data_IF_615801676843
#
_entry.id   IF_615801676843
#
_cell.length_a   1.000
_cell.length_b   1.000
_cell.length_c   1.000
_cell.angle_alpha   90.00
_cell.angle_beta   90.00
_cell.angle_gamma   90.00
#
_symmetry.space_group_name_H-M   'P 1'
#
loop_
_entity.id
_entity.type
_entity.pdbx_description
1 polymer ?
#
# COMPACT_ATOMS: atom_id res chain seq x y z
N UNK A 1 -17.27 -23.51 6.79
CA UNK A 1 -15.85 -22.90 7.43
C UNK A 1 -15.00 -24.50 7.08
N UNK A 2 -13.67 -24.60 6.08
CA UNK A 2 -13.21 -25.79 5.97
C UNK A 2 -12.16 -25.93 7.10
N UNK A 3 -12.09 -26.98 7.76
CA UNK A 3 -10.87 -27.25 9.10
C UNK A 3 -9.83 -27.02 8.06
N UNK A 4 -9.45 -26.09 8.33
CA UNK A 4 -7.69 -25.96 7.50
C UNK A 4 -6.96 -25.85 8.71
N UNK A 5 -6.02 -27.28 8.42
CA UNK A 5 -4.77 -27.65 9.36
C UNK A 5 -3.92 -25.86 9.60
N UNK A 6 -3.99 -24.94 9.74
CA UNK A 6 -3.16 -23.63 9.74
C UNK A 6 -1.71 -23.49 10.08
N UNK A 7 -1.20 -24.83 10.61
CA UNK A 7 0.36 -24.51 10.50
C UNK A 7 0.52 -25.37 9.42
N UNK A 8 0.13 -26.35 8.88
CA UNK A 8 0.80 -27.19 7.27
C UNK A 8 1.08 -26.28 6.22
N UNK A 9 -0.39 -25.54 6.35
CA UNK A 9 -0.60 -24.50 5.52
C UNK A 9 0.72 -23.42 5.43
N UNK A 10 0.57 -22.69 7.03
CA UNK A 10 1.70 -21.78 7.13
C UNK A 10 2.69 -21.76 6.36
N UNK A 11 3.21 -23.70 7.17
CA UNK A 11 4.68 -24.15 6.96
C UNK A 11 4.95 -24.77 5.49
N UNK A 12 3.97 -24.85 4.40
CA UNK A 12 4.09 -24.31 3.06
C UNK A 12 4.21 -23.04 2.72
N UNK A 13 3.45 -22.26 2.76
CA UNK A 13 3.56 -20.58 2.29
C UNK A 13 4.63 -19.89 2.86
N UNK A 14 5.57 -20.47 4.10
CA UNK A 14 7.24 -20.26 4.74
C UNK A 14 8.01 -20.59 3.71
N UNK A 15 7.60 -21.84 3.28
CA UNK A 15 8.92 -22.58 2.69
C UNK A 15 8.98 -22.31 1.33
N UNK A 16 7.59 -22.25 0.50
CA UNK A 16 7.68 -21.50 -0.80
C UNK A 16 8.09 -19.87 -0.59
N UNK A 17 7.95 -19.19 0.34
CA UNK A 17 8.47 -17.93 0.52
C UNK A 17 9.97 -18.04 0.53
N UNK A 18 10.56 -18.23 1.51
CA UNK A 18 11.72 -18.87 1.74
C UNK A 18 12.91 -18.96 0.32
N UNK A 19 12.38 -20.10 -0.12
CA UNK A 19 12.65 -20.64 -1.57
C UNK A 19 12.52 -19.07 -2.60
N UNK A 20 11.75 -19.02 -2.95
CA UNK A 20 11.44 -17.43 -3.77
C UNK A 20 12.46 -16.23 -3.89
N UNK A 21 12.56 -16.13 -1.94
CA UNK A 21 13.52 -14.96 -1.49
C UNK A 21 14.88 -15.57 -2.14
N UNK A 22 15.34 -16.89 -1.38
CA UNK A 22 16.69 -17.06 -2.11
C UNK A 22 16.82 -16.99 -3.51
N UNK A 23 15.82 -17.73 -4.23
CA UNK A 23 16.08 -16.98 -5.97
C UNK A 23 16.28 -16.00 -6.52
N UNK A 24 15.20 -14.89 -6.07
CA UNK A 24 15.30 -13.64 -6.26
C UNK A 24 16.65 -13.01 -6.49
N UNK A 25 17.22 -13.55 -4.35
CA UNK A 25 18.62 -12.66 -4.19
C UNK A 25 19.50 -13.18 -5.01
N UNK A 26 19.73 -14.56 -5.55
CA UNK A 26 20.32 -14.94 -6.47
C UNK A 26 20.33 -14.35 -7.95
N UNK A 27 19.12 -14.32 -8.68
CA UNK A 27 18.95 -13.37 -9.35
C UNK A 27 19.36 -11.93 -9.57
N UNK A 28 18.29 -11.43 -8.31
CA UNK A 28 19.33 -10.09 -8.64
C UNK A 28 20.67 -9.88 -8.18
N UNK A 29 21.84 -10.97 -7.92
CA UNK A 29 23.15 -10.93 -7.91
C UNK A 29 23.59 -10.68 -9.33
N UNK A 30 23.14 -11.99 -10.30
CA UNK A 30 23.54 -11.86 -11.92
C UNK A 30 22.71 -11.18 -12.38
N UNK A 31 21.64 -10.44 -12.58
CA UNK A 31 20.80 -9.27 -12.96
C UNK A 31 20.46 -8.55 -12.14
N UNK A 32 21.38 -7.63 -12.09
CA UNK A 32 20.65 -6.15 -10.99
C UNK A 32 19.56 -5.77 -11.77
N UNK A 33 18.29 -5.30 -10.83
CA UNK A 33 17.32 -4.64 -11.23
C UNK A 33 17.86 -3.62 -11.60
N UNK A 34 17.18 -3.09 -12.39
CA UNK A 34 17.12 -1.05 -13.00
C UNK A 34 15.74 -0.46 -12.84
N UNK A 35 15.99 0.54 -12.75
CA UNK A 35 14.90 1.58 -12.56
C UNK A 35 14.27 1.71 -14.52
N UNK A 36 13.13 2.04 -14.65
CA UNK A 36 12.44 2.17 -15.89
C UNK A 36 13.50 3.38 -16.35
N UNK A 37 13.80 3.13 -17.89
CA UNK A 37 14.57 4.55 -17.83
C UNK A 37 13.77 5.80 -18.34
N UNK A 38 12.75 5.62 -18.87
CA UNK A 38 11.65 6.93 -19.02
C UNK A 38 11.41 7.65 -17.64
N UNK A 39 11.87 7.05 -16.43
CA UNK A 39 12.14 7.80 -15.12
C UNK A 39 12.93 8.83 -15.09
N UNK A 40 13.85 8.90 -15.82
CA UNK A 40 15.12 9.64 -15.79
C UNK A 40 14.79 11.07 -17.00
N UNK A 41 13.60 10.47 -18.05
CA UNK A 41 13.58 11.58 -18.98
C UNK A 41 13.00 12.65 -18.85
N UNK A 42 13.64 14.19 -19.27
CA UNK A 42 12.67 15.30 -19.04
C UNK A 42 11.22 15.17 -19.46
N UNK A 43 10.59 15.85 -18.42
CA UNK A 43 8.83 16.14 -18.61
C UNK A 43 8.52 17.58 -19.86
N UNK A 44 7.84 17.49 -19.90
CA UNK A 44 7.53 18.59 -21.03
C UNK A 44 6.32 19.54 -20.01
N UNK A 45 6.28 19.05 -18.71
CA UNK A 45 5.72 20.17 -17.64
C UNK A 45 6.95 20.55 -16.34
N UNK A 46 8.05 19.88 -16.89
CA UNK A 46 9.66 21.17 -16.00
C UNK A 46 9.86 22.18 -16.12
N UNK A 47 9.40 22.80 -17.02
CA UNK A 47 9.39 24.62 -17.08
C UNK A 47 8.56 25.12 -17.31
N UNK A 48 7.14 24.65 -16.89
CA UNK A 48 6.00 25.41 -16.93
C UNK A 48 6.19 25.79 -15.66
N UNK A 49 5.15 26.99 -15.33
CA UNK A 49 4.81 27.27 -14.08
C UNK A 49 3.76 26.72 -12.90
N UNK A 50 3.83 26.83 -12.15
CA UNK A 50 2.46 26.13 -11.25
C UNK A 50 1.45 27.15 -11.45
N UNK A 51 1.28 28.17 -11.91
CA UNK A 51 0.00 28.85 -12.52
C UNK A 51 -0.46 28.05 -13.58
N UNK A 52 0.53 27.64 -15.17
CA UNK A 52 0.17 27.38 -16.34
C UNK A 52 -0.19 25.90 -16.07
N UNK A 53 0.22 25.39 -15.21
CA UNK A 53 -0.13 23.98 -14.52
C UNK A 53 -1.46 23.76 -14.17
N UNK A 54 -2.21 24.56 -13.27
CA UNK A 54 -2.93 25.04 -12.89
C UNK A 54 -4.20 24.93 -13.72
N UNK A 55 -3.77 26.06 -14.80
CA UNK A 55 -4.65 26.04 -15.87
C UNK A 55 -5.08 24.93 -16.83
N UNK A 56 -4.16 24.41 -17.04
CA UNK A 56 -4.31 23.20 -17.74
C UNK A 56 -4.87 22.23 -16.86
N UNK A 57 -4.69 21.92 -15.75
CA UNK A 57 -5.48 20.76 -15.18
C UNK A 57 -7.30 20.81 -15.57
N UNK A 58 -7.50 22.23 -15.73
CA UNK A 58 -9.15 23.24 -15.46
C UNK A 58 -9.33 22.64 -16.54
N UNK A 59 -8.70 22.40 -17.94
CA UNK A 59 -8.79 21.45 -19.73
C UNK A 59 -8.75 20.46 -19.41
N UNK A 60 -7.89 19.57 -18.82
CA UNK A 60 -7.67 18.54 -19.07
C UNK A 60 -8.65 17.31 -18.59
N UNK A 61 -8.58 16.54 -19.61
CA UNK A 61 -9.47 15.16 -19.46
C UNK A 61 -9.35 14.48 -18.31
N UNK A 62 -10.10 13.68 -17.93
CA UNK A 62 -10.06 12.83 -16.70
C UNK A 62 -9.48 11.50 -17.68
N UNK A 63 -9.21 10.65 -17.06
CA UNK A 63 -8.22 9.55 -17.55
C UNK A 63 -9.21 8.30 -17.07
N UNK A 64 -9.46 8.65 -16.57
CA UNK A 64 -11.10 7.86 -16.06
C UNK A 64 -12.46 8.34 -15.29
N UNK A 65 -13.59 7.83 -15.71
CA UNK A 65 -14.43 8.28 -15.01
C UNK A 65 -14.63 8.45 -13.55
N UNK A 66 -14.14 7.45 -12.93
CA UNK A 66 -14.61 7.68 -11.21
C UNK A 66 -12.71 7.87 -10.63
N UNK A 67 -12.08 8.22 -11.59
CA UNK A 67 -11.06 8.68 -10.99
C UNK A 67 -10.57 10.15 -10.75
N UNK A 68 -10.21 10.87 -9.93
CA UNK A 68 -9.79 12.03 -10.27
C UNK A 68 -8.41 12.76 -10.65
N UNK A 69 -8.15 12.02 -10.97
CA UNK A 69 -6.94 11.65 -12.22
C UNK A 69 -6.85 12.37 -13.95
N UNK A 70 -6.48 13.12 -14.15
CA UNK A 70 -6.53 14.21 -15.01
C UNK A 70 -4.86 14.00 -15.90
N UNK A 71 -5.51 13.92 -17.25
CA UNK A 71 -4.12 13.98 -18.27
C UNK A 71 -3.57 15.46 -18.73
N UNK A 72 -2.82 15.66 -18.29
CA UNK A 72 -1.97 17.07 -18.41
C UNK A 72 -1.41 17.64 -19.90
N UNK A 73 -0.78 16.42 -20.22
CA UNK A 73 -0.07 16.64 -21.03
C UNK A 73 0.16 14.96 -22.06
N UNK A 74 0.87 14.77 -23.36
CA UNK A 74 0.72 13.35 -23.40
C UNK A 74 1.78 12.89 -22.69
N UNK A 75 2.87 13.12 -22.12
CA UNK A 75 3.30 12.61 -21.05
C UNK A 75 3.45 12.62 -19.42
N UNK A 76 2.47 13.56 -19.02
CA UNK A 76 2.04 13.73 -17.46
C UNK A 76 0.70 13.49 -17.11
N UNK A 77 0.39 13.05 -15.56
CA UNK A 77 -1.10 12.98 -15.31
C UNK A 77 -1.00 13.99 -14.06
N UNK A 78 -2.07 14.35 -13.35
CA UNK A 78 -2.19 15.52 -11.96
C UNK A 78 -3.38 14.55 -11.13
N UNK A 79 -3.08 14.88 -9.89
CA UNK A 79 -4.58 14.29 -9.17
C UNK A 79 -4.41 15.32 -7.99
N UNK A 80 -5.06 15.22 -7.25
CA UNK A 80 -5.01 15.83 -6.08
C UNK A 80 -4.73 14.97 -4.88
N UNK A 81 -4.07 15.45 -3.72
CA UNK A 81 -3.89 14.23 -2.80
C UNK A 81 -4.73 13.77 -1.84
N UNK A 82 -4.17 12.99 -1.35
CA UNK A 82 -5.54 12.64 -0.04
C UNK A 82 -5.28 13.51 1.21
N UNK A 83 -4.22 13.45 1.49
CA UNK A 83 -4.28 14.88 2.61
C UNK A 83 -4.99 15.77 2.22
N UNK A 84 -6.15 16.27 3.59
CA UNK A 84 -7.11 17.51 3.23
C UNK A 84 -6.58 17.90 4.77
N UNK A 85 -5.27 18.88 4.45
CA UNK A 85 -5.24 20.05 6.13
C UNK A 85 -4.51 21.05 4.93
N UNK A 86 -4.74 22.19 5.67
CA UNK A 86 -4.04 23.32 5.01
C UNK A 86 -2.64 23.70 6.23
N UNK A 87 -2.56 23.07 6.78
CA UNK A 87 -1.29 23.48 7.74
C UNK A 87 -0.19 22.73 7.22
N UNK A 88 -0.31 21.64 6.56
CA UNK A 88 0.31 20.53 6.53
C UNK A 88 1.49 21.19 5.40
N UNK A 89 2.40 21.31 5.37
CA UNK A 89 3.73 21.46 4.19
C UNK A 89 4.00 20.94 3.30
N UNK A 90 3.73 19.62 2.70
CA UNK A 90 3.73 18.69 2.45
C UNK A 90 2.58 17.45 2.11
N UNK A 91 2.73 17.10 0.36
CA UNK A 91 2.25 16.05 0.80
C UNK A 91 2.36 14.37 0.73
N UNK A 92 1.92 14.05 1.59
CA UNK A 92 2.37 12.10 2.26
C UNK A 92 2.63 11.05 0.70
N UNK A 93 1.74 11.61 -0.02
CA UNK A 93 1.87 10.13 -1.39
C UNK A 93 2.92 10.50 -2.48
N UNK A 94 3.31 11.98 -2.66
CA UNK A 94 4.38 12.46 -3.28
C UNK A 94 5.53 11.74 -2.48
N UNK A 95 5.90 12.45 -1.31
CA UNK A 95 6.54 11.83 0.05
C UNK A 95 7.27 10.25 -0.52
N UNK A 96 5.90 9.80 -0.24
CA UNK A 96 6.34 8.00 -0.56
C UNK A 96 6.66 8.22 -2.06
N UNK A 97 6.09 8.03 -2.88
CA UNK A 97 6.92 8.20 -4.14
C UNK A 97 8.15 8.48 -4.64
N UNK A 98 8.56 9.98 -3.89
CA UNK A 98 10.38 10.14 -3.38
C UNK A 98 10.84 8.97 -3.06
N UNK A 99 10.61 8.67 -1.89
CA UNK A 99 11.08 7.74 -1.15
C UNK A 99 11.23 6.61 -1.66
N UNK A 100 10.33 5.81 -2.62
CA UNK A 100 10.34 4.81 -3.18
C UNK A 100 11.08 4.71 -4.63
N UNK A 101 10.79 5.65 -4.92
CA UNK A 101 11.48 5.94 -6.07
C UNK A 101 13.32 6.45 -6.10
N UNK A 102 13.65 6.78 -5.16
CA UNK A 102 15.15 7.26 -4.67
C UNK A 102 15.66 5.49 -3.89
N UNK A 103 15.39 4.68 -3.33
CA UNK A 103 15.66 3.94 -2.77
C UNK A 103 15.32 2.68 -2.73
N UNK A 104 15.02 2.69 -3.71
CA UNK A 104 13.93 0.74 -4.37
C UNK A 104 14.13 0.98 -5.98
N UNK A 105 14.11 -0.41 -7.03
CA UNK A 105 13.92 -0.51 -8.52
C UNK A 105 12.40 -0.60 -8.74
N UNK A 106 11.33 -0.45 -7.74
CA UNK A 106 9.96 -0.47 -7.96
C UNK A 106 9.60 0.73 -8.98
N UNK A 107 9.02 0.06 -9.92
CA UNK A 107 8.45 1.03 -11.11
C UNK A 107 7.38 1.53 -10.79
N UNK A 108 7.69 3.02 -9.76
CA UNK A 108 6.48 4.54 -10.03
C UNK A 108 6.81 5.32 -10.37
N UNK A 109 5.17 5.95 -11.10
CA UNK A 109 5.52 7.23 -11.30
C UNK A 109 6.47 8.48 -10.87
N UNK A 110 6.81 8.99 -11.24
CA UNK A 110 8.04 10.17 -11.21
C UNK A 110 7.29 11.31 -10.55
N UNK A 111 7.40 11.54 -9.71
CA UNK A 111 6.67 13.37 -9.04
C UNK A 111 7.73 14.14 -10.23
N UNK A 112 7.01 15.15 -10.60
CA UNK A 112 7.38 16.14 -11.24
C UNK A 112 6.71 17.62 -10.68
N UNK A 113 5.91 17.71 -10.24
CA UNK A 113 5.59 18.91 -9.56
C UNK A 113 4.87 18.66 -8.11
N UNK A 114 4.89 19.62 -7.23
CA UNK A 114 3.51 19.17 -6.31
C UNK A 114 3.23 20.82 -6.19
N UNK A 115 2.51 21.12 -6.06
CA UNK A 115 1.35 22.45 -5.67
C UNK A 115 0.71 22.45 -4.95
N UNK A 116 1.29 23.04 -3.99
CA UNK A 116 0.42 23.61 -2.74
C UNK A 116 -1.39 24.22 -3.31
N UNK A 117 -2.83 24.13 -3.11
CA UNK A 117 -3.50 24.45 -3.08
C UNK A 117 -4.26 25.13 -1.50
N UNK A 118 -5.40 25.31 -1.33
CA UNK A 118 -6.37 26.06 -0.49
C UNK A 118 -6.27 24.72 0.08
N UNK A 119 -6.54 23.53 0.13
CA UNK A 119 -6.84 22.35 0.78
C UNK A 119 -6.57 21.18 0.75
N UNK A 120 -5.45 20.89 -0.65
CA UNK A 120 -4.86 19.89 -0.38
C UNK A 120 -3.95 20.55 -1.84
N UNK A 121 -3.28 19.34 -2.37
CA UNK A 121 -1.89 19.40 -3.07
C UNK A 121 -2.31 18.98 -4.47
N UNK A 122 -1.55 19.71 -5.56
CA UNK A 122 -1.80 19.12 -6.83
C UNK A 122 -0.60 18.27 -6.82
N UNK A 123 -0.32 17.07 -7.03
CA UNK A 123 0.63 15.99 -7.54
C UNK A 123 0.07 15.61 -9.03
N UNK A 124 1.86 16.43 -9.55
CA UNK A 124 2.18 16.08 -11.25
C UNK A 124 2.87 14.98 -11.22
N UNK A 125 2.37 14.32 -11.93
CA UNK A 125 3.82 12.69 -12.09
C UNK A 125 3.70 12.33 -13.29
N UNK A 126 4.25 11.51 -13.63
CA UNK A 126 4.69 10.68 -15.06
C UNK A 126 3.42 9.97 -15.32
N UNK A 127 3.02 10.05 -16.92
CA UNK A 127 2.12 9.56 -17.36
C UNK A 127 2.41 7.70 -17.61
N UNK A 128 2.05 7.00 -17.02
CA UNK A 128 2.31 5.42 -17.50
C UNK A 128 1.53 4.93 -18.66
N UNK A 129 2.36 4.79 -19.98
CA UNK A 129 1.03 4.02 -20.69
C UNK A 129 0.70 2.73 -20.57
N UNK A 130 -0.06 1.83 -20.29
CA UNK A 130 -0.74 0.89 -20.47
C UNK A 130 -1.68 0.25 -19.78
N UNK A 131 -2.55 -0.93 -20.00
CA UNK A 131 -4.11 -1.10 -19.07
C UNK A 131 -3.25 -1.59 -17.80
N UNK A 132 -4.60 -1.25 -17.14
CA UNK A 132 -4.65 -1.40 -15.13
C UNK A 132 -4.53 -2.97 -15.26
N UNK A 133 -3.91 -3.28 -14.08
CA UNK A 133 -3.65 -5.24 -14.17
C UNK A 133 -4.94 -5.53 -13.59
N UNK A 134 -6.20 -4.76 -13.47
CA UNK A 134 -7.31 -5.39 -12.92
C UNK A 134 -8.02 -5.54 -14.34
N UNK A 135 -8.31 -4.43 -15.25
CA UNK A 135 -8.79 -4.68 -16.91
C UNK A 135 -8.22 -6.32 -17.22
N UNK A 136 -6.87 -6.47 -17.04
CA UNK A 136 -6.60 -7.83 -17.97
C UNK A 136 -6.37 -9.27 -17.04
N UNK A 137 -6.60 -8.38 -16.17
CA UNK A 137 -6.42 -9.99 -15.00
C UNK A 137 -6.76 -11.15 -15.03
N UNK A 138 -8.45 -11.26 -15.63
CA UNK A 138 -9.24 -12.40 -16.14
C UNK A 138 -8.66 -13.03 -17.42
N UNK A 139 -8.15 -12.23 -18.37
CA UNK A 139 -7.35 -13.00 -19.32
C UNK A 139 -5.90 -13.51 -19.01
N UNK A 140 -5.50 -13.29 -18.08
CA UNK A 140 -3.81 -14.02 -17.51
C UNK A 140 -4.17 -15.05 -17.75
N UNK A 141 -3.02 -16.03 -18.21
CA UNK A 141 -2.72 -17.55 -17.59
C UNK A 141 -2.28 -17.39 -16.77
N UNK A 142 -2.82 -18.87 -15.65
CA UNK A 142 -2.17 -19.07 -14.23
C UNK A 142 -0.76 -18.85 -14.47
N UNK A 143 0.14 -18.95 -15.51
CA UNK A 143 1.67 -18.54 -15.10
C UNK A 143 1.77 -17.27 -15.25
N UNK A 144 1.17 -16.23 -16.12
CA UNK A 144 1.05 -14.70 -15.86
C UNK A 144 0.85 -14.43 -14.44
N UNK A 145 -0.05 -15.00 -13.67
CA UNK A 145 -0.60 -14.60 -12.67
C UNK A 145 0.59 -15.31 -11.57
N UNK A 146 1.10 -15.79 -11.58
CA UNK A 146 1.83 -16.52 -10.83
C UNK A 146 3.65 -15.42 -11.11
N UNK A 147 3.79 -14.88 -12.19
CA UNK A 147 4.88 -13.69 -12.59
C UNK A 147 4.76 -12.79 -12.12
N UNK A 148 3.12 -12.06 -12.29
CA UNK A 148 3.22 -11.12 -11.01
C UNK A 148 3.07 -11.25 -9.25
N UNK A 149 2.74 -12.44 -9.33
CA UNK A 149 2.90 -12.59 -7.69
C UNK A 149 4.15 -12.68 -7.17
N UNK A 150 5.15 -13.01 -8.14
CA UNK A 150 6.40 -13.08 -7.73
C UNK A 150 7.45 -11.61 -7.75
N UNK A 151 6.83 -10.96 -8.89
CA UNK A 151 7.34 -9.62 -8.66
C UNK A 151 6.60 -8.52 -7.38
N UNK A 152 5.90 -9.04 -7.14
CA UNK A 152 4.88 -8.42 -6.20
C UNK A 152 5.98 -8.45 -4.86
N UNK A 153 5.71 -9.75 -4.64
CA UNK A 153 6.78 -10.60 -3.69
C UNK A 153 8.22 -9.48 -3.67
N UNK A 154 8.86 -9.48 -4.57
CA UNK A 154 10.46 -8.51 -4.38
C UNK A 154 9.67 -7.20 -4.32
N UNK A 155 8.52 -6.49 -4.73
CA UNK A 155 8.49 -5.19 -4.67
C UNK A 155 8.12 -5.05 -2.49
N UNK A 156 7.26 -6.12 -2.37
CA UNK A 156 7.05 -5.88 -0.86
C UNK A 156 8.33 -6.11 -0.04
N UNK A 157 9.35 -7.43 -0.46
CA UNK A 157 10.80 -6.92 -0.17
C UNK A 157 11.68 -5.77 0.04
N UNK A 158 11.16 -5.25 -0.90
CA UNK A 158 12.06 -3.74 -1.23
C UNK A 158 11.38 -3.02 -0.19
N UNK A 159 10.31 -2.81 -0.05
CA UNK A 159 9.77 -1.85 0.72
C UNK A 159 9.54 -2.43 2.14
N UNK A 160 10.12 -3.81 2.59
CA UNK A 160 10.56 -4.25 3.81
C UNK A 160 12.14 -3.66 4.22
N UNK A 161 12.81 -3.29 3.12
CA UNK A 161 14.22 -3.00 3.28
C UNK A 161 14.39 -1.63 3.98
N UNK A 162 13.18 -0.69 3.34
CA UNK A 162 13.19 0.42 4.06
C UNK A 162 12.54 0.08 5.74
N UNK A 163 13.61 0.09 6.31
CA UNK A 163 13.16 -0.12 7.91
C UNK A 163 13.19 1.41 8.45
N UNK A 164 12.24 1.26 9.45
CA UNK A 164 12.02 2.57 9.92
C UNK A 164 12.95 2.97 11.16
N UNK A 165 13.74 4.30 11.30
CA UNK A 165 14.54 4.49 12.92
C UNK A 165 13.56 3.85 13.99
N UNK A 166 14.42 3.65 15.30
CA UNK A 166 13.73 3.29 16.53
C UNK A 166 12.96 4.68 16.56
N UNK A 167 12.98 6.12 16.17
CA UNK A 167 12.35 7.60 16.62
C UNK A 167 11.44 7.67 15.49
N UNK A 168 10.94 6.64 14.57
CA UNK A 168 10.59 7.19 13.56
C UNK A 168 8.72 6.98 13.79
N UNK A 169 7.90 7.75 14.24
CA UNK A 169 6.68 7.18 14.07
C UNK A 169 5.90 6.18 13.26
N UNK A 170 4.94 5.75 13.64
CA UNK A 170 4.28 4.88 12.66
C UNK A 170 3.31 6.02 11.74
N UNK A 171 2.69 5.85 10.48
CA UNK A 171 2.45 6.03 9.41
C UNK A 171 3.03 6.75 8.10
N UNK A 172 1.98 8.05 7.76
CA UNK A 172 2.52 8.42 6.59
C UNK A 172 4.05 9.48 6.16
N UNK A 173 4.83 9.56 5.70
CA UNK A 173 5.57 10.47 5.59
C UNK A 173 5.41 11.25 5.68
N UNK A 174 5.36 12.74 6.64
CA UNK A 174 5.26 13.91 6.83
C UNK A 174 7.05 15.07 7.53
N UNK A 175 7.08 16.13 6.88
CA UNK A 175 7.93 17.34 7.05
C UNK A 175 7.44 17.57 8.38
N UNK A 176 6.15 17.71 8.99
CA UNK A 176 5.85 18.13 9.91
C UNK A 176 5.63 17.53 11.04
N UNK A 177 6.17 16.03 11.19
CA UNK A 177 5.95 15.37 12.44
C UNK A 177 4.80 13.91 12.06
N UNK A 178 4.18 13.41 12.91
CA UNK A 178 3.96 12.50 13.03
C UNK A 178 1.86 12.77 12.53
N UNK A 179 1.54 11.67 11.42
CA UNK A 179 0.29 12.19 10.50
C UNK A 179 -0.33 11.28 10.84
N UNK A 180 -2.04 11.47 10.96
CA UNK A 180 -3.15 10.97 10.25
C UNK A 180 -2.49 9.55 9.90
N UNK A 181 -3.09 8.45 10.03
CA UNK A 181 -2.94 6.95 9.42
C UNK A 181 -4.51 6.84 8.70
N UNK A 182 -4.25 6.61 7.36
CA UNK A 182 -4.99 6.38 6.91
C UNK A 182 -5.14 4.54 6.44
N UNK A 183 -6.03 3.94 6.57
CA UNK A 183 -5.33 2.16 5.91
C UNK A 183 -6.63 1.48 6.53
N UNK A 184 -7.40 0.45 5.44
CA UNK A 184 -8.29 -0.20 5.77
C UNK A 184 -8.02 -1.27 6.95
N UNK A 185 -6.99 -1.46 7.83
CA UNK A 185 -6.93 -1.63 8.55
C UNK A 185 -7.11 -1.24 9.94
N UNK A 186 -7.88 0.46 9.93
CA UNK A 186 -7.40 0.59 10.79
C UNK A 186 -9.97 0.50 11.08
N UNK A 187 -10.27 -0.41 10.07
CA UNK A 187 -11.97 -0.50 10.21
C UNK A 187 -12.68 0.41 8.91
N UNK A 188 -13.85 -0.42 8.73
CA UNK A 188 -14.01 0.20 7.37
C UNK A 188 -15.57 1.15 7.60
N UNK A 189 -15.48 1.66 8.51
CA UNK A 189 -16.12 2.89 9.37
C UNK A 189 -15.57 3.96 9.43
N UNK A 190 -14.39 3.78 10.04
CA UNK A 190 -13.32 5.03 10.25
C UNK A 190 -11.56 4.31 10.01
N UNK A 191 -11.64 4.61 9.02
CA UNK A 191 -10.13 4.24 8.08
C UNK A 191 -9.17 4.84 8.54
N UNK A 192 -9.41 6.26 9.36
CA UNK A 192 -8.49 7.52 10.00
C UNK A 192 -8.26 7.24 11.56
N UNK A 193 -7.12 7.15 11.42
CA UNK A 193 -6.59 6.66 12.85
C UNK A 193 -4.58 7.87 13.39
N UNK A 194 -4.96 7.74 14.53
CA UNK A 194 -3.22 8.68 15.10
C UNK A 194 -4.03 10.29 14.52
N UNK A 195 -3.05 11.10 14.48
CA UNK A 195 -1.71 10.96 14.79
C UNK A 195 -1.21 10.26 15.64
N UNK A 196 -0.23 9.22 15.12
CA UNK A 196 0.20 8.30 16.73
C UNK A 196 1.88 8.69 16.92
N UNK A 197 2.45 9.03 17.85
CA UNK A 197 3.71 10.06 18.09
C UNK A 197 5.06 8.97 18.10
N UNK A 198 4.35 7.62 18.51
CA UNK A 198 5.15 6.49 18.42
C UNK A 198 4.73 4.99 18.53
N UNK A 199 6.12 3.93 17.96
CA UNK A 199 5.42 2.98 17.62
C UNK A 199 4.30 2.23 19.10
N UNK A 200 4.70 2.10 20.33
CA UNK A 200 3.77 2.25 21.23
C UNK A 200 2.72 2.61 21.74
N UNK A 201 2.06 3.68 20.90
CA UNK A 201 1.06 4.61 21.00
C UNK A 201 0.08 3.63 20.19
N UNK A 202 0.73 3.47 19.00
CA UNK A 202 -0.33 2.50 17.80
C UNK A 202 -0.32 0.95 18.80
N UNK A 203 0.82 0.64 19.05
CA UNK A 203 0.34 -0.64 20.08
C UNK A 203 -0.86 -0.59 21.20
N UNK A 204 -0.60 0.43 22.17
CA UNK A 204 -1.68 0.86 22.85
C UNK A 204 -2.35 0.97 22.28
N UNK A 205 -3.08 2.00 21.07
CA UNK A 205 -4.21 1.96 20.59
C UNK A 205 -5.10 0.73 19.88
N UNK A 206 -3.94 0.03 19.55
CA UNK A 206 -5.38 -1.38 18.90
C UNK A 206 -5.06 -2.45 20.15
N UNK A 207 -4.79 -2.45 21.12
CA UNK A 207 -4.56 -3.28 22.37
C UNK A 207 -6.06 -2.71 22.89
N UNK A 208 -6.20 -1.64 22.75
CA UNK A 208 -7.68 -1.06 23.57
C UNK A 208 -8.72 -1.30 22.94
N UNK A 209 -8.35 -1.40 21.48
CA UNK A 209 -9.56 -1.78 20.67
C UNK A 209 -9.73 -2.88 20.76
N UNK A 210 -8.46 -3.50 20.94
CA UNK A 210 -8.86 -5.39 21.25
C UNK A 210 -9.63 -5.52 22.45
N UNK A 211 -9.70 -5.08 23.95
CA UNK A 211 -10.15 -5.32 24.89
C UNK A 211 -11.50 -4.70 24.21
N UNK A 212 -11.75 -3.64 23.65
CA UNK A 212 -13.10 -3.44 23.21
C UNK A 212 -13.92 -4.37 22.43
N UNK A 213 -13.35 -4.43 21.62
CA UNK A 213 -13.90 -5.56 20.72
C UNK A 213 -14.03 -7.06 21.31
N UNK A 214 -12.97 -7.23 21.97
CA UNK A 214 -13.93 -8.56 23.03
C UNK A 214 -15.06 -8.33 23.56
N UNK A 215 -15.05 -7.32 24.65
CA UNK A 215 -16.00 -6.98 25.44
C UNK A 215 -17.51 -7.00 24.71
N UNK A 216 -17.45 -6.30 23.72
CA UNK A 216 -18.47 -6.03 22.28
C UNK A 216 -19.30 -7.56 22.02
N UNK A 217 -18.04 -8.13 21.76
CA UNK A 217 -18.27 -9.83 21.39
C UNK A 217 -18.82 -10.40 22.96
N UNK A 218 -18.61 -10.17 24.18
CA UNK A 218 -19.28 -10.85 24.81
C UNK A 218 -18.20 -12.39 25.45
N UNK A 219 -16.96 -12.36 25.13
CA UNK A 219 -16.05 -12.78 25.18
C UNK A 219 -15.67 -13.13 26.53
N UNK A 220 -15.49 -14.44 27.29
CA UNK A 220 -15.09 -14.70 28.73
C UNK A 220 -14.08 -13.97 29.43
N UNK A 221 -13.88 -13.64 30.20
CA UNK A 221 -12.58 -13.30 30.71
C UNK A 221 -11.05 -14.45 30.62
N UNK A 222 -11.46 -15.59 30.96
CA UNK A 222 -10.41 -16.52 30.41
C UNK A 222 -10.34 -16.77 28.98
N UNK A 223 -11.62 -16.22 28.25
CA UNK A 223 -10.78 -16.56 26.84
C UNK A 223 -9.30 -16.41 26.76
N UNK A 224 -8.65 -17.39 25.62
CA UNK A 224 -7.19 -17.68 25.51
C UNK A 224 -7.06 -15.85 24.54
N UNK A 225 -7.77 -16.00 23.55
CA UNK A 225 -7.86 -14.39 22.99
C UNK A 225 -7.38 -13.29 23.89
N UNK A 226 -8.01 -13.13 24.85
CA UNK A 226 -7.84 -12.30 25.75
C UNK A 226 -6.53 -11.74 26.07
N UNK A 227 -5.46 -12.53 26.08
CA UNK A 227 -4.30 -12.81 26.49
C UNK A 227 -3.61 -12.37 25.29
N UNK A 228 -3.64 -12.59 24.08
CA UNK A 228 -3.39 -12.04 22.90
C UNK A 228 -3.08 -10.28 22.72
N UNK A 229 -1.71 -9.92 22.08
CA UNK A 229 -1.44 -8.61 22.31
C UNK A 229 -1.18 -8.35 20.77
N UNK A 230 -1.44 -6.67 20.52
CA UNK A 230 -0.38 -6.62 18.87
C UNK A 230 0.50 -6.73 18.94
N UNK A 231 1.35 -7.34 17.76
CA UNK A 231 2.19 -7.94 17.16
C UNK A 231 3.00 -6.60 16.77
N UNK A 232 3.77 -6.34 17.75
CA UNK A 232 4.98 -4.92 17.42
C UNK A 232 6.69 -5.49 17.88
N UNK A 233 6.64 -7.24 17.16
CA UNK A 233 7.88 -7.63 17.77
C UNK A 233 8.81 -7.25 16.40
N UNK A 234 8.22 -6.79 15.66
CA UNK A 234 8.78 -6.50 14.68
C UNK A 234 9.34 -5.38 13.99
N UNK A 235 10.60 -4.49 13.83
CA UNK A 235 10.41 -2.74 13.34
C UNK A 235 9.16 -2.36 12.58
N UNK A 236 8.73 -1.61 12.33
CA UNK A 236 8.40 -0.30 11.31
C UNK A 236 8.65 -0.74 9.75
N UNK A 237 8.08 -0.99 9.27
CA UNK A 237 9.03 -1.08 7.72
C UNK A 237 7.90 -0.10 7.09
N UNK A 238 8.29 0.10 5.89
CA UNK A 238 7.48 1.29 4.52
C UNK A 238 6.68 0.20 3.84
N UNK A 239 5.61 0.25 4.09
CA UNK A 239 3.99 -0.62 3.33
C UNK A 239 3.19 0.29 2.02
N UNK A 240 2.99 -0.18 1.42
CA UNK A 240 1.98 0.46 0.40
C UNK A 240 0.65 0.92 1.14
N UNK A 241 -0.29 -0.45 1.61
CA UNK A 241 -1.78 -0.24 2.43
C UNK A 241 -2.57 -0.34 1.35
N UNK A 242 -2.12 -0.47 -0.31
CA UNK A 242 -3.49 -0.39 -0.99
C UNK A 242 -3.10 -1.34 -2.29
N UNK A 243 -1.96 -2.15 -2.09
CA UNK A 243 -1.48 -3.44 -2.94
C UNK A 243 -2.73 -3.99 -3.85
N UNK A 244 -3.73 -3.60 -4.63
CA UNK A 244 -4.28 -3.96 -5.47
C UNK A 244 -4.73 -4.13 -6.84
N UNK A 245 -5.08 -5.16 -7.71
CA UNK A 245 -4.76 -4.65 -9.44
C UNK A 245 -5.36 -3.32 -10.03
N UNK A 246 -6.07 -2.64 -9.20
CA UNK A 246 -6.57 -1.34 -9.47
C UNK A 246 -5.33 -0.41 -9.45
N UNK A 247 -4.48 -0.83 -8.69
CA UNK A 247 -3.20 0.28 -8.35
C UNK A 247 -2.25 -0.21 -9.30
N UNK A 248 -2.10 -1.42 -10.48
CA UNK A 248 -0.88 -1.53 -10.49
C UNK A 248 -1.50 -1.23 -12.28
N UNK A 249 -0.23 -0.54 -13.04
CA UNK A 249 -0.06 -0.89 -14.33
C UNK A 249 0.22 -1.50 -14.87
N UNK A 250 -0.22 -2.24 -15.73
CA UNK A 250 0.95 -3.23 -17.10
C UNK A 250 1.92 -2.09 -17.65
N UNK A 251 2.59 -1.63 -17.51
CA UNK A 251 3.62 -0.42 -18.85
C UNK A 251 3.68 -1.40 -19.74
N UNK A 252 3.86 -0.64 -21.31
CA UNK A 252 4.42 -0.80 -22.32
C UNK A 252 5.75 -1.73 -22.51
N UNK A 253 6.77 -1.97 -21.23
CA UNK A 253 7.69 -2.24 -20.73
C UNK A 253 7.81 -3.18 -20.48
N UNK A 254 6.49 -4.07 -20.30
CA UNK A 254 6.36 -5.19 -19.39
C UNK A 254 6.52 -5.38 -18.26
N UNK A 255 6.71 -4.24 -17.44
CA UNK A 255 6.72 -4.08 -15.88
C UNK A 255 5.48 -3.87 -15.79
N UNK A 256 5.49 -4.13 -14.14
CA UNK A 256 4.67 -3.42 -12.91
C UNK A 256 4.75 -2.39 -12.76
N UNK A 257 3.46 -1.08 -12.64
CA UNK A 257 3.99 0.26 -11.92
C UNK A 257 2.79 0.33 -11.24
N UNK A 258 3.81 0.76 -9.87
CA UNK A 258 2.76 0.69 -8.98
C UNK A 258 2.31 2.07 -8.82
N UNK A 259 0.86 2.36 -8.31
CA UNK A 259 0.33 3.92 -8.27
C UNK A 259 -0.59 3.59 -6.83
N UNK A 260 -0.83 5.05 -6.21
CA UNK A 260 -1.66 5.33 -5.38
C UNK A 260 -0.74 5.19 -3.92
N UNK A 261 0.03 6.13 -3.99
CA UNK A 261 0.53 5.70 -2.44
C UNK A 261 0.22 6.18 -1.12
N UNK A 262 -1.33 7.16 -1.37
CA UNK A 262 -1.55 7.83 -0.68
C UNK A 262 -1.70 7.56 0.87
N UNK A 263 -1.42 6.17 1.13
CA UNK A 263 -2.33 5.15 2.44
C UNK A 263 -0.67 4.49 2.46
N UNK A 264 0.25 5.21 1.91
CA UNK A 264 1.57 4.67 1.99
C UNK A 264 2.64 5.44 3.31
N UNK A 265 3.12 3.94 4.08
CA UNK A 265 3.87 4.76 5.67
C UNK A 265 4.07 3.71 5.90
N UNK A 266 5.13 3.71 7.57
CA UNK A 266 6.25 2.86 8.16
C UNK A 266 4.77 2.29 9.35
N UNK A 267 4.64 0.93 8.91
CA UNK A 267 3.83 -0.01 9.85
C UNK A 267 3.98 -1.02 9.85
N UNK A 268 4.03 -1.83 10.77
CA UNK A 268 4.03 -3.28 10.81
C UNK A 268 3.94 -4.07 9.75
N UNK A 269 5.24 -4.94 9.67
CA UNK A 269 5.71 -5.74 8.57
C UNK A 269 4.32 -6.84 7.56
N UNK A 270 3.43 -7.23 9.18
CA UNK A 270 2.13 -7.95 8.74
C UNK A 270 1.15 -6.98 8.44
N UNK A 271 0.82 -5.72 8.36
CA UNK A 271 0.02 -4.45 7.89
C UNK A 271 -0.12 -4.57 6.26
N UNK A 272 0.60 -4.83 5.45
CA UNK A 272 0.56 -4.94 4.21
C UNK A 272 -0.45 -6.35 3.72
N UNK A 273 -0.28 -7.60 4.09
CA UNK A 273 -0.60 -8.45 3.95
C UNK A 273 -2.43 -8.64 4.22
N UNK A 274 -2.75 -7.90 5.60
CA UNK A 274 -3.73 -7.50 5.68
C UNK A 274 -4.55 -6.54 5.36
N UNK A 275 -4.08 -5.60 4.90
CA UNK A 275 -4.54 -3.96 4.01
C UNK A 275 -5.20 -5.08 2.51
N UNK A 276 -4.11 -6.17 2.28
CA UNK A 276 -4.12 -6.35 1.25
C UNK A 276 -5.21 -7.67 1.13
N UNK A 277 -5.86 -8.49 2.23
CA UNK A 277 -7.14 -9.25 2.30
C UNK A 277 -8.26 -8.22 2.62
N UNK A 278 -8.27 -7.10 3.01
CA UNK A 278 -8.74 -6.29 3.54
C UNK A 278 -9.31 -5.76 1.90
N UNK A 279 -8.72 -4.75 1.52
CA UNK A 279 -8.83 -4.54 -0.20
C UNK A 279 -9.93 -5.47 -1.02
N UNK A 280 -9.70 -6.81 -1.16
CA UNK A 280 -10.17 -7.71 -1.78
C UNK A 280 -11.25 -8.05 -1.01
N UNK A 281 -11.93 -8.16 0.11
CA UNK A 281 -13.17 -8.06 0.95
C UNK A 281 -13.66 -6.69 0.30
N UNK A 282 -12.96 -5.47 0.07
CA UNK A 282 -13.86 -4.57 -0.19
C UNK A 282 -14.23 -4.37 -1.65
N UNK A 283 -13.48 -5.02 -2.21
CA UNK A 283 -13.82 -4.80 -3.92
C UNK A 283 -14.72 -6.21 -4.19
N UNK A 284 -14.47 -6.94 -3.55
CA UNK A 284 -15.65 -8.47 -4.30
C UNK A 284 -17.14 -7.69 -3.52
N UNK A 285 -17.21 -7.41 -2.11
CA UNK A 285 -18.07 -6.43 -1.46
C UNK A 285 -19.10 -5.48 -2.91
N UNK A 286 -18.14 -4.76 -3.73
CA UNK A 286 -18.37 -3.91 -4.61
C UNK A 286 -18.45 -4.31 -6.53
N UNK A 287 -18.58 -6.17 -6.10
CA UNK A 287 -18.55 -6.96 -7.41
C UNK A 287 -17.99 -6.99 -8.21
N UNK A 288 -16.40 -6.60 -7.68
CA UNK A 288 -15.49 -6.85 -8.23
C UNK A 288 -14.42 -8.44 -7.82
N UNK A 289 -14.26 -9.36 -8.37
CA UNK A 289 -14.12 -10.40 -8.61
C UNK A 289 -12.49 -10.72 -8.99
N UNK A 290 -11.50 -11.21 -8.33
CA UNK A 290 -10.05 -10.96 -8.64
C UNK A 290 -9.41 -12.59 -8.73
N UNK A 291 -10.46 -13.42 -9.34
CA UNK A 291 -9.89 -15.16 -9.47
C UNK A 291 -8.30 -14.92 -9.35
N UNK A 292 -8.29 -15.53 -8.10
CA UNK A 292 -6.85 -16.25 -7.69
C UNK A 292 -6.21 -15.40 -7.07
N UNK A 293 -6.13 -13.58 -6.41
CA UNK A 293 -5.87 -12.94 -6.19
C UNK A 293 -5.44 -13.14 -4.62
N UNK A 294 -6.68 -13.74 -4.26
CA UNK A 294 -6.67 -14.37 -3.00
C UNK A 294 -5.74 -15.28 -2.01
N UNK A 295 -5.59 -16.10 -3.35
CA UNK A 295 -4.24 -17.22 -2.79
C UNK A 295 -2.87 -16.82 -3.41
N UNK A 296 -3.04 -15.55 -4.07
CA UNK A 296 -1.42 -15.10 -4.18
C UNK A 296 -0.86 -14.30 -2.61
N UNK A 297 -2.01 -13.51 -1.98
CA UNK A 297 -1.61 -12.37 -0.74
C UNK A 297 -0.43 -13.20 0.19
N UNK A 298 -0.86 -14.33 0.17
CA UNK A 298 0.09 -15.08 1.53
C UNK A 298 1.90 -15.41 0.66
N UNK A 299 1.91 -15.34 -0.09
CA UNK A 299 3.44 -15.74 -0.99
C UNK A 299 3.90 -14.00 -1.58
N UNK A 300 2.85 -13.12 -1.27
CA UNK A 300 3.28 -12.13 -1.83
C UNK A 300 4.05 -11.41 -0.69
N UNK A 301 2.88 -11.42 0.78
CA UNK A 301 3.30 -10.71 1.92
C UNK A 301 3.97 -11.44 3.02
N UNK A 302 3.57 -12.97 2.16
CA UNK A 302 4.34 -13.81 3.45
C UNK A 302 2.80 -14.00 4.31
N UNK A 303 3.04 -15.61 5.32
CA UNK A 303 1.60 -15.94 5.60
C UNK A 303 1.59 -15.47 7.14
N UNK A 304 0.70 -14.36 7.53
CA UNK A 304 0.38 -13.44 8.69
C UNK A 304 -1.26 -14.17 9.22
N UNK A 305 -1.16 -15.37 8.97
CA UNK A 305 -2.22 -15.66 9.21
C UNK A 305 -2.80 -15.79 10.67
N UNK A 306 -2.16 -15.19 11.69
CA UNK A 306 -2.39 -15.45 12.95
C UNK A 306 -2.88 -13.84 13.44
N UNK A 307 -1.66 -13.21 12.88
CA UNK A 307 -1.96 -11.74 12.55
C UNK A 307 -3.66 -10.68 12.11
N UNK A 308 -4.49 -11.78 11.38
CA UNK A 308 -5.25 -11.20 10.11
C UNK A 308 -6.54 -12.26 11.33
N UNK A 309 -6.27 -13.09 11.96
CA UNK A 309 -7.14 -13.68 12.48
C UNK A 309 -7.18 -12.79 14.08
N UNK A 310 -6.36 -12.35 14.76
CA UNK A 310 -6.34 -11.54 15.54
C UNK A 310 -7.35 -10.21 15.36
N UNK A 311 -6.88 -9.55 14.32
CA UNK A 311 -7.36 -8.47 13.67
C UNK A 311 -9.12 -8.74 13.44
N UNK A 312 -9.41 -9.67 13.38
CA UNK A 312 -10.48 -10.56 12.95
C UNK A 312 -11.54 -10.55 14.20
N UNK A 313 -10.94 -10.88 15.28
CA UNK A 313 -11.14 -11.28 16.61
C UNK A 313 -12.03 -9.62 17.50
N UNK A 314 -10.58 -8.69 16.90
CA UNK A 314 -11.08 -7.53 17.37
C UNK A 314 -11.49 -6.65 17.19
N UNK A 315 -11.82 -6.62 15.52
CA UNK A 315 -11.96 -5.83 15.07
C UNK A 315 -13.44 -4.76 14.94
N UNK A 316 -14.59 -5.37 16.07
CA UNK A 316 -15.65 -4.61 16.55
C UNK A 316 -15.17 -3.08 17.44
N UNK A 317 -13.92 -3.55 18.25
CA UNK A 317 -13.37 -1.92 18.46
C UNK A 317 -13.08 -1.37 17.59
N UNK A 318 -13.01 -1.46 16.59
CA UNK A 318 -12.38 -0.56 15.71
C UNK A 318 -13.84 0.57 14.89
N UNK A 319 -14.98 0.06 15.50
CA UNK A 319 -15.99 0.94 15.14
C UNK A 319 -16.67 2.14 16.73
N UNK A 320 -15.29 1.73 17.21
CA UNK A 320 -15.68 2.71 18.36
C UNK A 320 -14.73 4.27 18.21
N UNK A 321 -15.28 5.43 18.42
CA UNK A 321 -14.52 6.49 18.24
C UNK A 321 -12.63 6.53 19.20
#
# INVERSE_FOLDING_TARGET
MKPHNGRAEWLLCTLLCTAADFLDTVLSTVMPNSKPHISFLPSDVDNMKDKEILELRTKAPKLHKDYNVRKLTPGTVAKASQDMDEDMSDASEANALNLVFAKTTIPVPRVRRVIKREWDYLIVSDYIKGPLLVDVWSTYSIWKKVCVAFTLRRYVRQLRQLKASPTTPPGPIGADGPRQCESPIFGQIQSRRGPFSSYAELTTFFNERAKMGYNAKKLPEDHPSRKQRFDDSEALVFTHQDINPRNIIVGEDGRLWMIDWGWAGYYPPWFEYVAMQRQLQNEEVGGYYHKYWDLLIPFVCGPYFAQEKWLALMSRGLYYS
#
